data_IF_945364279014
#
_entry.id   IF_945364279014
#
_cell.length_a   1.000
_cell.length_b   1.000
_cell.length_c   1.000
_cell.angle_alpha   90.00
_cell.angle_beta   90.00
_cell.angle_gamma   90.00
#
_symmetry.space_group_name_H-M   'P 1'
#
loop_
_entity.id
_entity.type
_entity.pdbx_description
1 polymer ?
#
# COMPACT_ATOMS: atom_id res chain seq x y z
N UNK A 1 -30.62 -11.66 33.82
CA UNK A 1 -29.61 -11.12 32.40
C UNK A 1 -29.35 -12.19 31.23
N UNK A 2 -29.72 -12.14 30.38
CA UNK A 2 -29.38 -13.27 29.31
C UNK A 2 -28.07 -13.18 28.81
N UNK A 3 -27.07 -13.96 29.23
CA UNK A 3 -25.60 -13.71 28.69
C UNK A 3 -26.05 -13.73 27.09
N UNK A 4 -25.62 -13.09 26.63
CA UNK A 4 -25.39 -12.89 24.85
C UNK A 4 -23.78 -13.60 24.68
N UNK A 5 -24.11 -14.54 23.82
CA UNK A 5 -22.98 -15.59 23.18
C UNK A 5 -22.77 -14.54 21.86
N UNK A 6 -21.71 -14.25 21.52
CA UNK A 6 -21.23 -13.84 20.52
C UNK A 6 -21.37 -15.00 19.43
N UNK A 7 -22.45 -15.16 18.04
CA UNK A 7 -21.94 -15.52 16.61
C UNK A 7 -20.90 -16.04 16.57
N UNK A 8 -20.03 -17.25 16.25
CA UNK A 8 -18.63 -16.99 16.16
C UNK A 8 -18.60 -17.25 14.54
N UNK A 9 -17.94 -16.27 13.71
CA UNK A 9 -18.10 -15.98 12.78
C UNK A 9 -17.09 -16.81 11.43
N UNK A 10 -17.38 -17.80 10.59
CA UNK A 10 -17.09 -18.63 9.68
C UNK A 10 -15.87 -18.21 9.76
N UNK A 11 -14.30 -18.35 9.24
CA UNK A 11 -13.39 -17.81 8.97
C UNK A 11 -13.13 -18.12 7.63
N UNK A 12 -13.63 -19.56 7.31
CA UNK A 12 -13.45 -19.92 5.63
C UNK A 12 -14.45 -18.80 4.97
N UNK A 13 -15.46 -17.98 5.07
CA UNK A 13 -16.50 -17.27 4.62
C UNK A 13 -15.97 -15.47 4.64
N UNK A 14 -14.87 -15.48 5.68
CA UNK A 14 -14.36 -14.38 6.01
C UNK A 14 -12.87 -14.58 4.79
N UNK A 15 -12.51 -15.58 4.74
CA UNK A 15 -11.38 -15.62 3.80
C UNK A 15 -11.84 -15.27 2.39
N UNK A 16 -13.12 -16.06 2.14
CA UNK A 16 -13.78 -15.94 0.71
C UNK A 16 -13.79 -14.71 0.26
N UNK A 17 -14.38 -13.50 1.39
CA UNK A 17 -14.54 -12.55 0.78
C UNK A 17 -13.72 -11.24 0.87
N UNK A 18 -12.90 -11.68 1.56
CA UNK A 18 -11.31 -10.24 1.58
C UNK A 18 -10.53 -10.83 0.44
N UNK A 19 -10.86 -12.36 -0.41
CA UNK A 19 -10.13 -12.80 -1.49
C UNK A 19 -10.91 -11.99 -2.62
N UNK A 20 -11.97 -11.91 -2.58
CA UNK A 20 -12.89 -12.03 -3.65
C UNK A 20 -12.70 -10.40 -3.82
N UNK A 21 -12.69 -9.61 -2.81
CA UNK A 21 -12.68 -7.96 -3.37
C UNK A 21 -11.31 -7.66 -3.62
N UNK A 22 -10.16 -8.28 -3.11
CA UNK A 22 -9.03 -8.25 -3.49
C UNK A 22 -8.85 -8.90 -5.00
N UNK A 23 -9.70 -9.50 -5.24
CA UNK A 23 -9.20 -9.65 -6.97
C UNK A 23 -9.98 -8.42 -7.68
N UNK A 24 -10.90 -8.46 -7.26
CA UNK A 24 -12.37 -6.71 -7.88
C UNK A 24 -11.79 -5.97 -7.72
N UNK A 25 -10.71 -5.90 -6.88
CA UNK A 25 -9.83 -4.84 -6.62
C UNK A 25 -8.73 -4.75 -7.81
N UNK A 26 -7.55 -5.69 -8.04
CA UNK A 26 -6.93 -6.15 -8.58
C UNK A 26 -7.21 -5.87 -10.27
N UNK A 27 -8.69 -6.56 -10.94
CA UNK A 27 -9.23 -6.08 -11.92
C UNK A 27 -9.22 -4.48 -12.43
N UNK A 28 -10.35 -4.14 -11.04
CA UNK A 28 -10.87 -2.59 -11.05
C UNK A 28 -9.49 -1.79 -11.92
N UNK A 29 -8.25 -2.21 -11.20
CA UNK A 29 -7.11 -1.71 -11.55
C UNK A 29 -6.51 -1.62 -12.74
N UNK A 30 -6.44 -3.12 -13.48
CA UNK A 30 -6.18 -3.06 -14.60
C UNK A 30 -6.21 -3.19 -15.65
N UNK A 31 -8.36 -3.21 -15.69
CA UNK A 31 -9.45 -2.71 -16.27
C UNK A 31 -8.83 -0.99 -17.21
N UNK A 32 -8.34 -0.07 -17.00
CA UNK A 32 -8.05 0.79 -16.92
C UNK A 32 -6.93 0.73 -18.39
N UNK A 33 -5.72 0.14 -17.25
CA UNK A 33 -4.18 -0.08 -17.91
C UNK A 33 -4.72 -0.84 -19.23
N UNK A 34 -5.47 -1.86 -19.55
CA UNK A 34 -5.75 -2.38 -20.88
C UNK A 34 -6.89 -1.64 -22.19
N UNK A 35 -7.57 -0.93 -21.61
CA UNK A 35 -8.51 0.16 -21.90
C UNK A 35 -7.77 1.80 -22.70
N UNK A 36 -6.57 2.19 -21.40
CA UNK A 36 -5.72 3.33 -22.11
C UNK A 36 -4.54 2.89 -22.84
N UNK A 37 -4.23 1.70 -23.37
CA UNK A 37 -3.00 1.15 -24.07
C UNK A 37 -3.22 2.18 -25.59
N UNK A 38 -3.90 2.45 -25.68
CA UNK A 38 -3.80 3.57 -26.74
C UNK A 38 -3.33 5.06 -26.86
N UNK A 39 -3.54 5.64 -25.90
CA UNK A 39 -3.15 6.77 -25.26
C UNK A 39 -2.08 6.99 -24.52
N UNK A 40 -1.82 6.38 -23.92
CA UNK A 40 -0.55 6.29 -22.89
C UNK A 40 0.83 5.47 -22.71
N UNK A 41 1.01 5.29 -24.26
CA UNK A 41 2.65 4.24 -24.62
C UNK A 41 3.30 5.74 -24.21
N UNK A 42 4.23 5.29 -23.41
CA UNK A 42 5.38 5.46 -22.46
C UNK A 42 6.00 4.96 -23.59
N UNK A 43 6.42 5.03 -24.42
CA UNK A 43 7.53 4.35 -25.86
C UNK A 43 8.98 4.18 -25.33
N UNK A 44 8.70 2.98 -24.88
CA UNK A 44 9.78 2.34 -24.30
C UNK A 44 10.88 2.16 -26.23
N UNK A 45 11.68 3.60 -26.35
CA UNK A 45 12.08 3.02 -27.44
C UNK A 45 13.34 3.97 -27.59
N UNK A 46 14.34 3.80 -26.55
CA UNK A 46 15.21 4.41 -26.81
C UNK A 46 16.58 3.60 -27.44
N UNK A 47 16.59 4.04 -28.59
CA UNK A 47 17.57 4.74 -29.80
C UNK A 47 17.19 4.79 -31.08
N UNK A 48 17.83 5.76 -30.81
CA UNK A 48 17.52 6.31 -32.68
C UNK A 48 16.61 7.82 -33.24
N UNK A 49 16.04 7.61 -32.11
CA UNK A 49 15.18 8.86 -32.41
C UNK A 49 15.54 10.55 -32.36
N UNK A 50 15.56 11.41 -33.30
CA UNK A 50 16.15 12.53 -33.38
C UNK A 50 15.51 13.61 -31.90
N UNK A 51 16.62 13.74 -31.03
CA UNK A 51 16.00 14.42 -29.67
C UNK A 51 15.44 15.60 -30.30
N UNK A 52 14.59 16.20 -30.22
CA UNK A 52 13.67 17.13 -30.65
C UNK A 52 12.48 17.35 -29.29
N UNK A 53 11.91 18.98 -29.56
CA UNK A 53 10.67 18.85 -28.01
C UNK A 53 9.27 18.67 -28.57
N UNK A 54 9.29 18.08 -30.15
CA UNK A 54 8.25 17.37 -30.37
C UNK A 54 8.22 15.69 -30.08
N UNK A 55 9.66 15.35 -30.09
CA UNK A 55 10.08 14.01 -29.55
C UNK A 55 10.00 13.75 -28.09
N UNK A 56 9.80 14.86 -27.28
CA UNK A 56 9.85 14.63 -25.77
C UNK A 56 8.67 15.56 -25.40
N UNK A 57 7.79 15.11 -26.24
CA UNK A 57 5.81 15.65 -26.04
C UNK A 57 6.08 16.63 -24.88
N UNK A 58 7.16 17.71 -25.07
CA UNK A 58 6.91 19.25 -24.51
C UNK A 58 6.04 20.14 -24.80
N UNK A 59 5.01 20.48 -24.27
CA UNK A 59 4.21 21.91 -25.05
C UNK A 59 5.21 23.27 -25.33
N UNK A 60 5.32 23.77 -26.26
CA UNK A 60 5.72 25.33 -26.23
C UNK A 60 5.92 25.95 -25.48
N UNK A 61 4.51 26.06 -24.44
CA UNK A 61 5.06 27.00 -23.06
C UNK A 61 5.74 26.23 -21.93
N UNK A 62 6.40 25.24 -22.21
CA UNK A 62 7.21 23.95 -21.67
C UNK A 62 8.60 24.73 -21.66
N UNK A 63 8.69 24.34 -23.31
CA UNK A 63 9.59 24.34 -24.14
C UNK A 63 10.23 25.90 -23.67
N UNK A 64 9.36 27.18 -23.64
CA UNK A 64 10.32 28.34 -23.19
C UNK A 64 10.75 28.04 -21.78
N UNK A 65 10.15 27.66 -20.94
CA UNK A 65 10.59 27.33 -19.81
C UNK A 65 11.95 26.92 -19.68
N UNK A 66 12.44 25.58 -19.91
CA UNK A 66 13.20 24.83 -20.28
C UNK A 66 14.14 25.77 -20.60
N UNK A 67 14.16 26.75 -21.68
CA UNK A 67 14.65 27.70 -22.83
C UNK A 67 15.49 28.62 -21.75
N UNK A 68 14.52 29.10 -20.70
CA UNK A 68 14.63 30.21 -19.87
C UNK A 68 15.58 29.94 -18.45
N UNK A 69 15.92 28.50 -18.05
CA UNK A 69 16.66 27.83 -17.62
C UNK A 69 18.00 27.63 -18.10
N UNK A 70 18.01 27.56 -19.29
CA UNK A 70 19.48 27.65 -20.21
C UNK A 70 19.39 26.26 -20.88
N UNK A 71 18.44 25.58 -20.76
CA UNK A 71 18.73 24.12 -21.34
C UNK A 71 17.98 24.06 -22.97
N UNK A 72 18.76 23.06 -23.56
CA UNK A 72 18.91 22.94 -25.30
C UNK A 72 18.18 21.55 -25.33
N UNK A 73 17.37 21.06 -26.09
CA UNK A 73 16.48 19.96 -26.87
C UNK A 73 17.06 18.72 -25.92
N UNK A 74 18.71 18.68 -26.23
CA UNK A 74 19.56 17.85 -25.40
C UNK A 74 19.30 17.37 -24.37
N UNK A 75 20.43 18.39 -23.44
CA UNK A 75 19.99 18.82 -22.55
C UNK A 75 18.71 18.54 -21.54
N UNK A 76 17.61 19.14 -21.88
CA UNK A 76 16.39 18.86 -21.28
C UNK A 76 15.66 17.34 -21.75
N UNK A 77 16.36 16.80 -22.92
CA UNK A 77 16.15 15.23 -22.92
C UNK A 77 16.53 14.46 -21.64
N UNK A 78 17.69 14.72 -21.51
CA UNK A 78 17.66 14.10 -20.24
C UNK A 78 17.73 13.74 -18.81
N UNK A 79 17.09 14.92 -19.19
CA UNK A 79 16.10 15.28 -17.28
C UNK A 79 14.97 14.68 -17.33
N UNK A 80 14.22 14.92 -18.42
CA UNK A 80 13.09 14.58 -18.97
C UNK A 80 12.51 13.06 -19.22
N UNK A 81 13.59 12.27 -19.54
CA UNK A 81 13.92 11.33 -20.27
C UNK A 81 14.66 10.87 -18.62
N UNK A 82 15.40 10.69 -17.74
CA UNK A 82 15.60 9.94 -16.53
C UNK A 82 14.26 9.78 -15.68
N UNK A 83 13.95 8.74 -15.90
CA UNK A 83 13.01 7.92 -14.92
C UNK A 83 13.67 7.74 -13.64
N UNK A 84 12.64 7.97 -12.59
CA UNK A 84 12.90 7.53 -11.06
C UNK A 84 13.46 6.32 -11.57
N UNK A 85 14.53 6.09 -10.92
CA UNK A 85 14.96 5.05 -10.50
C UNK A 85 14.56 4.08 -9.51
N UNK A 86 13.48 2.73 -10.31
CA UNK A 86 12.97 1.91 -9.05
C UNK A 86 13.79 0.24 -8.87
N UNK A 87 15.04 1.02 -8.83
CA UNK A 87 15.93 -0.61 -8.06
C UNK A 87 15.83 -0.26 -6.60
N UNK A 88 15.09 -1.45 -6.38
CA UNK A 88 15.24 -1.89 -4.99
C UNK A 88 16.42 -2.17 -3.95
N UNK A 89 16.71 -1.56 -3.08
CA UNK A 89 17.84 -2.30 -2.17
C UNK A 89 16.80 -3.24 -1.44
N UNK A 90 17.10 -4.58 -1.58
CA UNK A 90 16.64 -5.63 -1.23
C UNK A 90 16.70 -5.59 0.59
N UNK A 91 18.12 -4.87 0.78
CA UNK A 91 18.21 -4.48 2.26
C UNK A 91 17.68 -3.48 3.02
N UNK A 92 17.37 -2.55 2.67
CA UNK A 92 16.69 -1.78 3.11
C UNK A 92 15.04 -2.04 2.79
N UNK A 93 15.05 -2.53 2.27
CA UNK A 93 13.10 -3.08 2.07
C UNK A 93 13.10 -4.00 3.30
N UNK A 94 14.39 -5.25 3.11
CA UNK A 94 14.26 -6.19 4.57
C UNK A 94 14.62 -5.03 6.02
N UNK A 95 14.96 -3.80 6.28
CA UNK A 95 15.31 -3.59 7.25
C UNK A 95 14.01 -2.59 7.35
N UNK A 96 12.84 -2.21 6.75
CA UNK A 96 11.93 -1.62 6.81
C UNK A 96 11.06 -2.45 6.55
N UNK A 97 10.40 -3.38 6.28
CA UNK A 97 10.05 -4.80 6.55
C UNK A 97 9.95 -5.25 8.35
N UNK A 98 11.21 -5.23 8.51
CA UNK A 98 11.41 -5.70 10.21
C UNK A 98 11.28 -4.39 10.85
N UNK A 99 10.91 -3.52 10.96
CA UNK A 99 10.80 -2.64 11.32
C UNK A 99 9.24 -2.23 11.68
N UNK A 100 8.65 -2.28 10.54
CA UNK A 100 7.03 -2.86 10.47
C UNK A 100 6.33 -3.79 11.09
N UNK A 101 6.84 -5.21 11.28
CA UNK A 101 7.04 -6.34 11.98
C UNK A 101 6.85 -6.11 13.04
N UNK A 102 8.35 -5.88 13.32
CA UNK A 102 8.44 -5.52 15.09
C UNK A 102 7.81 -4.11 15.50
N UNK A 103 7.39 -3.01 14.82
CA UNK A 103 6.48 -2.55 15.80
C UNK A 103 4.94 -3.21 15.59
N UNK A 104 4.45 -4.02 14.74
CA UNK A 104 2.97 -4.49 14.49
C UNK A 104 3.04 -5.18 15.95
N UNK A 105 3.89 -6.76 16.23
CA UNK A 105 4.73 -7.55 17.44
C UNK A 105 4.47 -6.69 18.49
N UNK A 106 4.93 -5.83 18.98
CA UNK A 106 4.91 -4.81 20.33
C UNK A 106 3.98 -4.33 20.46
N UNK A 107 2.86 -3.85 19.63
CA UNK A 107 1.93 -2.76 19.68
C UNK A 107 0.47 -3.97 19.66
N UNK A 108 0.47 -5.26 19.13
CA UNK A 108 0.06 -6.56 19.68
C UNK A 108 -0.23 -6.90 20.92
N UNK A 109 1.39 -6.84 21.32
CA UNK A 109 2.21 -7.76 22.63
C UNK A 109 1.45 -6.63 24.02
N UNK A 110 1.85 -5.17 24.08
CA UNK A 110 1.03 -4.46 24.84
C UNK A 110 -0.43 -4.41 24.72
N UNK A 111 -1.06 -4.29 23.49
CA UNK A 111 -2.35 -4.35 23.61
C UNK A 111 -3.01 -5.60 24.44
N UNK A 112 -2.81 -6.73 24.14
CA UNK A 112 -3.25 -8.00 25.13
C UNK A 112 -3.24 -7.27 26.57
N UNK A 113 -1.74 -6.92 27.10
CA UNK A 113 -1.67 -6.70 28.22
C UNK A 113 -3.15 -5.46 29.09
N UNK A 114 -2.89 -4.46 28.37
CA UNK A 114 -4.15 -2.93 28.64
C UNK A 114 -5.75 -3.96 28.42
N UNK A 115 -5.79 -4.85 27.43
CA UNK A 115 -7.29 -5.36 27.43
C UNK A 115 -7.49 -6.14 28.88
N UNK A 116 -6.63 -6.83 28.73
CA UNK A 116 -6.55 -8.00 30.12
C UNK A 116 -6.78 -7.33 31.45
N UNK A 117 -6.06 -6.20 31.49
CA UNK A 117 -6.46 -5.28 33.07
C UNK A 117 -8.15 -4.67 32.63
N UNK A 118 -7.93 -4.32 31.69
CA UNK A 118 -9.60 -3.84 31.46
C UNK A 118 -11.01 -4.34 31.72
N UNK A 119 -10.32 -6.11 31.43
CA UNK A 119 -11.13 -7.00 31.73
C UNK A 119 -11.24 -6.89 32.52
N UNK A 120 -9.95 -7.42 33.40
CA UNK A 120 -9.93 -7.88 34.84
C UNK A 120 -10.81 -6.34 36.04
N UNK A 121 -11.05 -5.23 35.44
CA UNK A 121 -11.33 -4.13 36.38
C UNK A 121 -12.84 -4.09 35.99
N UNK A 122 -13.52 -4.63 34.69
CA UNK A 122 -15.04 -4.47 34.29
C UNK A 122 -15.56 -5.52 34.90
N UNK A 123 -15.09 -6.62 34.36
CA UNK A 123 -15.67 -7.85 34.93
C UNK A 123 -15.02 -8.85 36.06
N UNK A 124 -13.88 -8.77 36.64
CA UNK A 124 -13.19 -9.06 37.94
C UNK A 124 -11.72 -10.18 37.56
N UNK A 125 -10.87 -10.81 37.89
CA UNK A 125 -10.37 -11.78 37.54
C UNK A 125 -10.77 -12.93 37.16
N UNK A 126 -10.23 -13.94 36.42
CA UNK A 126 -10.71 -15.28 35.57
C UNK A 126 -11.12 -16.43 36.92
N UNK A 127 -10.42 -16.34 38.31
CA UNK A 127 -10.63 -16.77 39.77
C UNK A 127 -12.33 -16.49 40.00
N UNK A 128 -12.23 -15.46 40.59
CA UNK A 128 -13.75 -14.57 40.46
C UNK A 128 -14.63 -14.87 39.32
N UNK A 129 -14.50 -14.60 38.03
CA UNK A 129 -15.45 -15.41 36.79
C UNK A 129 -15.62 -16.89 37.10
N UNK A 130 -15.13 -17.69 37.14
CA UNK A 130 -14.69 -19.25 37.28
C UNK A 130 -15.63 -19.07 38.97
N UNK A 131 -15.44 -19.04 40.29
CA UNK A 131 -16.56 -19.08 41.58
C UNK A 131 -17.90 -18.42 40.67
N UNK A 132 -18.26 -17.70 40.41
CA UNK A 132 -19.29 -16.82 40.21
C UNK A 132 -19.86 -18.13 39.27
N UNK A 133 -19.49 -18.79 37.95
CA UNK A 133 -20.28 -19.82 37.45
C UNK A 133 -20.21 -21.10 38.13
N UNK A 134 -19.51 -21.31 39.02
CA UNK A 134 -19.69 -22.14 40.09
C UNK A 134 -20.41 -22.28 40.74
N UNK A 135 -20.96 -21.35 41.06
CA UNK A 135 -22.17 -20.81 41.89
C UNK A 135 -23.40 -20.42 41.35
N UNK A 136 -23.22 -20.65 40.02
CA UNK A 136 -24.87 -20.94 39.37
C UNK A 136 -25.35 -22.13 38.52
#
# INVERSE_FOLDING_TARGET
MSTYVPKVQSKKGQLFDSLFILILVYVSLYIPLFLESDSKSASDNTSSQVISWESLNVSPVEQEQWQKLGFDETSAAEIINDKFDYTIDPLMLGITALVIIGYFIFMLRVSESQYREVIAEKFGDKASLAEQEAQR
#
